data_IF_452794138221
#
_entry.id   IF_452794138221
#
_cell.length_a   1.000
_cell.length_b   1.000
_cell.length_c   1.000
_cell.angle_alpha   90.00
_cell.angle_beta   90.00
_cell.angle_gamma   90.00
#
_symmetry.space_group_name_H-M   'P 1'
#
loop_
_entity.id
_entity.type
_entity.pdbx_description
1 polymer ?
#
# COMPACT_ATOMS: atom_id res chain seq x y z
N UNK A 1 8.58 -16.00 -2.53
CA UNK A 1 7.45 -15.24 -2.25
C UNK A 1 7.12 -14.22 -1.33
N UNK A 2 7.27 -13.06 -0.65
CA UNK A 2 6.56 -12.44 0.73
C UNK A 2 4.88 -13.17 0.78
N UNK A 3 4.62 -13.52 2.11
CA UNK A 3 3.21 -13.70 2.30
C UNK A 3 2.37 -12.40 3.47
N UNK A 4 1.20 -12.62 3.41
CA UNK A 4 0.46 -11.72 4.16
C UNK A 4 1.11 -12.10 5.41
N UNK A 5 1.39 -12.97 5.94
CA UNK A 5 1.92 -13.28 7.55
C UNK A 5 3.31 -12.88 7.49
N UNK A 6 4.10 -12.62 7.27
CA UNK A 6 4.80 -11.81 7.30
C UNK A 6 4.90 -10.49 6.78
N UNK A 7 3.90 -10.04 6.67
CA UNK A 7 4.04 -8.46 6.57
C UNK A 7 4.24 -7.61 7.84
N UNK A 8 5.14 -6.66 7.74
CA UNK A 8 6.35 -6.11 8.93
C UNK A 8 4.79 -5.48 10.02
N UNK A 9 3.82 -4.51 9.95
CA UNK A 9 2.70 -3.77 9.75
C UNK A 9 1.60 -3.94 9.93
N UNK A 10 0.99 -3.65 11.14
CA UNK A 10 -0.58 -4.17 11.25
C UNK A 10 -1.41 -3.29 10.63
N UNK A 11 -1.11 -1.97 9.95
CA UNK A 11 -1.49 -1.38 9.15
C UNK A 11 -0.93 -1.76 7.26
N UNK A 12 -1.72 -1.99 6.81
CA UNK A 12 -1.40 -2.44 5.14
C UNK A 12 -2.05 -1.49 4.24
N UNK A 13 -0.54 -0.42 3.40
CA UNK A 13 -1.34 0.66 3.01
C UNK A 13 -1.06 0.13 1.22
N UNK A 14 -1.93 0.34 -0.01
CA UNK A 14 -2.04 -0.12 -1.18
C UNK A 14 -2.14 1.32 -1.48
N UNK A 15 -1.25 1.44 -2.64
CA UNK A 15 -1.19 2.96 -3.48
C UNK A 15 -0.91 1.93 -5.04
N UNK A 16 -1.87 2.97 -5.90
CA UNK A 16 -1.16 2.82 -7.12
C UNK A 16 -0.59 4.20 -8.17
N UNK A 17 0.12 3.40 -8.81
CA UNK A 17 1.08 5.09 -8.91
C UNK A 17 0.30 5.53 -10.24
N UNK A 18 -0.75 4.99 -10.92
CA UNK A 18 -1.01 5.44 -12.41
C UNK A 18 -2.87 6.00 -12.04
N UNK A 19 -3.64 5.12 -11.38
CA UNK A 19 -4.77 5.30 -10.67
C UNK A 19 -4.76 6.24 -9.18
N UNK A 20 -5.62 7.10 -9.38
CA UNK A 20 -5.43 7.48 -7.83
C UNK A 20 -5.98 6.79 -6.18
N UNK A 21 -5.96 5.10 -6.63
CA UNK A 21 -6.11 4.46 -6.37
C UNK A 21 -5.35 4.91 -5.09
N UNK A 22 -5.90 4.67 -3.44
CA UNK A 22 -4.99 4.90 -2.34
C UNK A 22 -6.11 3.84 -1.38
N UNK A 23 -5.72 3.25 -0.60
CA UNK A 23 -6.35 2.60 0.48
C UNK A 23 -5.27 2.02 1.65
N UNK A 24 -5.84 1.73 3.03
CA UNK A 24 -5.49 0.95 4.26
C UNK A 24 -6.09 0.35 4.58
N UNK A 25 -5.80 -0.98 5.08
CA UNK A 25 -6.54 -1.84 5.94
C UNK A 25 -5.70 -2.79 7.13
N UNK A 26 -6.15 -3.19 7.95
CA UNK A 26 -5.58 -3.85 8.89
C UNK A 26 -5.21 -5.35 8.13
N UNK A 27 -4.08 -5.57 8.55
CA UNK A 27 -3.60 -7.10 8.54
C UNK A 27 -4.56 -8.31 8.92
N UNK A 28 -4.89 -8.26 10.09
CA UNK A 28 -5.75 -9.18 10.61
C UNK A 28 -7.37 -8.90 9.58
N UNK A 29 -7.99 -7.61 8.76
CA UNK A 29 -9.01 -7.97 8.53
C UNK A 29 -8.79 -7.84 6.84
N UNK A 30 -7.45 -8.66 6.26
CA UNK A 30 -7.06 -8.87 5.25
C UNK A 30 -6.53 -10.23 5.42
N UNK A 31 -6.12 -10.71 6.38
CA UNK A 31 -5.91 -11.93 6.56
C UNK A 31 -7.05 -13.04 7.00
N UNK A 32 -8.37 -12.48 7.32
CA UNK A 32 -9.76 -13.06 7.42
C UNK A 32 -10.46 -12.94 6.03
N UNK A 33 -10.21 -12.24 5.26
CA UNK A 33 -11.02 -12.18 3.61
C UNK A 33 -10.18 -13.13 3.08
N UNK A 34 -8.97 -12.94 2.95
CA UNK A 34 -8.01 -13.77 1.90
C UNK A 34 -6.93 -14.84 2.28
N UNK A 35 -7.48 -14.99 3.29
CA UNK A 35 -6.25 -15.90 4.27
C UNK A 35 -4.74 -15.01 4.35
N UNK A 36 -4.63 -15.60 5.85
CA UNK A 36 -3.06 -15.21 5.99
C UNK A 36 -1.71 -15.60 5.50
N UNK A 37 -1.88 -16.59 4.53
CA UNK A 37 -1.13 -17.49 4.02
C UNK A 37 -1.38 -16.76 2.40
N UNK A 38 -2.32 -15.71 1.84
CA UNK A 38 -2.20 -15.47 0.74
C UNK A 38 -0.68 -14.52 0.06
N UNK A 39 -0.52 -14.58 -1.01
CA UNK A 39 0.78 -14.24 -1.96
C UNK A 39 0.34 -12.51 -1.69
N UNK A 40 1.20 -11.68 -1.34
CA UNK A 40 1.50 -10.22 -1.55
C UNK A 40 1.02 -9.58 -2.90
N UNK A 41 1.57 -10.74 -4.14
CA UNK A 41 1.20 -10.36 -5.63
C UNK A 41 -0.44 -10.61 -5.74
N UNK A 42 -0.56 -11.68 -5.34
CA UNK A 42 -1.93 -12.39 -5.21
C UNK A 42 -3.01 -10.93 -4.68
N UNK A 43 -3.06 -10.50 -3.42
CA UNK A 43 -3.45 -9.90 -2.69
C UNK A 43 -3.28 -8.20 -3.10
N UNK A 44 -2.58 -7.91 -4.45
CA UNK A 44 -2.18 -6.86 -5.09
C UNK A 44 -3.57 -6.64 -6.55
N UNK A 45 -3.22 -8.02 -6.71
CA UNK A 45 -4.42 -8.69 -7.69
C UNK A 45 -5.66 -8.61 -7.71
N UNK A 46 -6.04 -8.85 -6.50
CA UNK A 46 -7.60 -8.79 -5.47
C UNK A 46 -7.86 -7.27 -5.38
N UNK A 47 -6.94 -6.59 -4.81
CA UNK A 47 -7.03 -4.89 -4.53
C UNK A 47 -7.14 -4.45 -6.03
N UNK A 48 -6.50 -4.53 -7.31
CA UNK A 48 -6.37 -4.01 -8.74
C UNK A 48 -7.35 -4.55 -9.40
N UNK A 49 -8.48 -5.25 -8.83
CA UNK A 49 -9.35 -5.74 -9.85
C UNK A 49 -10.29 -4.76 -10.40
N UNK A 50 -10.39 -3.53 -9.68
CA UNK A 50 -11.27 -2.47 -10.01
C UNK A 50 -10.45 -0.84 -10.65
N UNK A 51 -8.93 -1.35 -11.17
CA UNK A 51 -8.38 -0.59 -11.73
C UNK A 51 -8.40 -0.67 -12.98
N UNK A 52 -8.61 0.88 -14.20
CA UNK A 52 -8.57 0.66 -15.61
C UNK A 52 -7.29 0.36 -16.09
N UNK A 53 -6.66 0.01 -15.34
CA UNK A 53 -5.31 -0.16 -16.46
C UNK A 53 -4.89 -1.56 -16.41
N UNK A 54 -4.39 -2.35 -17.30
CA UNK A 54 -4.14 -3.75 -17.63
C UNK A 54 -2.75 -3.98 -16.38
N UNK A 55 -3.26 -5.20 -15.50
CA UNK A 55 -1.94 -5.51 -14.51
C UNK A 55 -1.01 -6.36 -15.64
N UNK A 56 0.21 -6.05 -15.62
CA UNK A 56 1.22 -6.79 -16.38
C UNK A 56 0.91 -7.96 -15.44
N UNK A 57 0.91 -9.24 -16.51
CA UNK A 57 1.48 -11.03 -16.30
C UNK A 57 2.67 -10.68 -16.31
N UNK A 58 3.21 -11.86 -15.27
CA UNK A 58 4.80 -12.82 -15.45
C UNK A 58 4.60 -12.89 -17.40
N UNK A 59 5.93 -12.92 -17.90
CA UNK A 59 6.41 -12.66 -18.96
C UNK A 59 5.41 -12.19 -20.35
N UNK A 60 4.81 -11.16 -19.32
CA UNK A 60 4.36 -10.23 -20.50
C UNK A 60 4.88 -8.80 -20.72
N UNK A 61 5.76 -8.67 -22.58
CA UNK A 61 6.73 -7.56 -22.66
C UNK A 61 5.54 -6.15 -22.83
N UNK A 62 5.93 -5.40 -21.84
CA UNK A 62 5.19 -4.49 -21.79
C UNK A 62 5.41 -3.64 -22.92
N UNK A 63 4.99 -2.78 -23.64
CA UNK A 63 5.07 -2.02 -24.22
C UNK A 63 5.35 -0.27 -24.25
N UNK A 64 6.66 0.42 -24.44
CA UNK A 64 7.41 1.51 -24.11
C UNK A 64 6.38 2.56 -23.40
N UNK A 65 4.92 2.96 -24.09
CA UNK A 65 4.23 3.98 -23.81
C UNK A 65 2.72 3.15 -22.67
N UNK A 66 2.36 1.99 -22.61
CA UNK A 66 1.13 1.28 -22.51
C UNK A 66 1.43 1.53 -21.17
N UNK A 67 0.14 2.29 -20.82
CA UNK A 67 -0.16 2.35 -19.14
C UNK A 67 -0.56 0.77 -18.68
N UNK A 68 0.04 0.56 -17.33
CA UNK A 68 -0.38 -0.41 -16.48
C UNK A 68 -0.53 -0.41 -15.29
N UNK A 69 -1.29 -1.08 -14.40
CA UNK A 69 -1.51 -0.98 -13.13
C UNK A 69 -0.18 -0.95 -12.34
N UNK A 70 0.16 -0.10 -11.80
CA UNK A 70 1.18 -0.45 -11.23
C UNK A 70 0.86 0.16 -9.23
N UNK A 71 0.20 -0.91 -9.19
CA UNK A 71 -0.54 -1.30 -7.41
C UNK A 71 1.28 -1.65 -6.41
N UNK A 72 0.75 -1.21 -5.44
CA UNK A 72 2.06 -1.12 -4.62
C UNK A 72 1.65 -1.28 -3.50
N UNK A 73 2.83 -1.58 -2.55
CA UNK A 73 2.79 -1.90 -1.38
C UNK A 73 3.88 -0.88 -0.78
N UNK A 74 3.65 0.97 -0.74
CA UNK A 74 4.38 1.48 -0.71
C UNK A 74 5.38 1.73 0.81
N UNK A 75 4.69 1.04 2.03
CA UNK A 75 5.44 0.34 2.96
C UNK A 75 6.70 -0.37 3.21
N UNK A 76 6.53 -1.09 1.95
CA UNK A 76 8.08 -1.71 1.68
C UNK A 76 9.13 -1.23 0.41
N UNK A 77 9.10 -0.21 0.29
CA UNK A 77 9.56 0.43 -0.85
C UNK A 77 10.92 0.93 -0.58
N UNK A 78 11.19 0.81 0.88
CA UNK A 78 12.30 1.02 0.98
C UNK A 78 12.43 2.16 2.74
N UNK A 79 13.99 2.40 3.54
CA UNK A 79 14.14 2.61 4.50
C UNK A 79 13.53 4.11 5.43
N UNK A 80 12.94 4.44 4.13
CA UNK A 80 12.79 6.28 4.99
C UNK A 80 11.25 6.37 5.01
N UNK A 81 10.33 5.36 5.64
CA UNK A 81 9.35 5.87 5.23
C UNK A 81 8.28 5.27 7.23
N UNK A 82 7.86 6.27 7.33
CA UNK A 82 7.68 5.73 8.61
C UNK A 82 6.62 5.18 8.61
N UNK A 83 6.78 3.80 9.86
CA UNK A 83 5.70 2.69 9.61
C UNK A 83 4.46 3.51 9.96
N UNK A 84 3.23 2.49 9.34
CA UNK A 84 1.93 3.39 9.35
C UNK A 84 1.25 3.13 11.04
N UNK A 85 1.67 2.22 11.55
CA UNK A 85 1.27 2.48 12.50
C UNK A 85 1.61 3.05 14.29
N UNK A 86 3.19 3.95 13.93
CA UNK A 86 3.42 4.70 14.73
C UNK A 86 2.42 5.51 14.68
N UNK A 87 2.23 5.92 16.24
CA UNK A 87 1.23 7.27 16.59
C UNK A 87 1.71 8.42 16.14
N UNK A 88 0.99 9.41 15.77
CA UNK A 88 0.96 10.58 15.31
C UNK A 88 1.97 11.41 15.69
N UNK A 89 3.02 12.09 15.83
CA UNK A 89 4.05 12.48 16.72
C UNK A 89 3.59 13.49 17.61
N UNK A 90 3.65 13.50 19.15
CA UNK A 90 2.41 14.28 20.05
C UNK A 90 2.51 15.69 18.83
N UNK A 91 1.35 16.49 19.10
CA UNK A 91 0.90 18.16 18.88
C UNK A 91 1.89 18.65 19.53
N UNK A 92 2.88 19.75 18.98
CA UNK A 92 3.57 20.65 19.91
C UNK A 92 2.30 21.88 20.09
N UNK A 93 1.85 21.92 21.27
CA UNK A 93 1.30 23.49 21.63
C UNK A 93 1.85 24.45 21.50
N UNK A 94 1.98 25.39 20.40
CA UNK A 94 2.69 26.48 19.92
C UNK A 94 1.79 27.83 20.58
N UNK A 95 2.54 28.45 21.74
CA UNK A 95 1.69 29.56 22.85
C UNK A 95 1.99 30.37 21.57
N UNK A 96 0.52 31.07 21.29
CA UNK A 96 -0.09 32.42 20.52
C UNK A 96 0.92 33.56 21.44
N UNK A 97 2.26 34.14 21.48
CA UNK A 97 2.56 35.21 21.46
C UNK A 97 3.02 35.01 20.24
N UNK A 98 2.81 36.32 18.83
CA UNK A 98 2.41 37.50 19.11
C UNK A 98 1.57 38.28 18.30
N UNK A 99 0.58 38.88 18.94
CA UNK A 99 -0.32 39.90 18.09
C UNK A 99 -0.52 41.03 19.27
N UNK A 100 0.47 41.77 18.70
CA UNK A 100 0.61 43.33 19.45
C UNK A 100 0.95 44.35 17.72
#
# INVERSE_FOLDING_TARGET
>A
MQRLVDYPYVLVRFACVLCSRRGQARLARLAERHGAEISLEELLDRVAWTCPYPRPRPGQKLRKYQPFCGIMLPDLQGPGRPPPDLPRPALQVVRGEDAA
#
